data_IF_742447964653
#
_entry.id   IF_742447964653
#
_cell.length_a   1.000
_cell.length_b   1.000
_cell.length_c   1.000
_cell.angle_alpha   90.00
_cell.angle_beta   90.00
_cell.angle_gamma   90.00
#
_symmetry.space_group_name_H-M   'P 1'
#
loop_
_entity.id
_entity.type
_entity.pdbx_description
1 polymer ?
#
# COMPACT_ATOMS: atom_id res chain seq x y z
N UNK A 1 16.62 12.61 21.59
CA UNK A 1 15.58 12.10 20.69
C UNK A 1 14.64 12.81 19.81
N UNK A 2 13.43 13.31 20.39
CA UNK A 2 12.29 14.05 20.67
C UNK A 2 12.80 15.28 19.22
N UNK A 3 13.48 16.07 19.64
CA UNK A 3 13.98 17.23 18.88
C UNK A 3 14.41 16.40 17.25
N UNK A 4 15.44 15.34 17.06
CA UNK A 4 15.47 14.77 15.89
C UNK A 4 14.54 13.99 15.08
N UNK A 5 13.21 13.62 15.98
CA UNK A 5 11.85 12.95 15.32
C UNK A 5 11.02 14.07 14.67
N UNK A 6 11.40 15.15 15.23
CA UNK A 6 10.73 16.17 14.95
C UNK A 6 11.00 16.84 13.77
N UNK A 7 12.80 16.76 13.16
CA UNK A 7 13.16 17.21 11.94
C UNK A 7 13.34 16.49 11.07
N UNK A 8 12.87 15.31 11.71
CA UNK A 8 13.07 13.62 10.47
C UNK A 8 11.15 14.40 10.04
N UNK A 9 10.51 14.31 10.90
CA UNK A 9 9.04 14.25 10.20
C UNK A 9 8.77 15.77 9.60
N UNK A 10 9.35 17.09 9.53
CA UNK A 10 9.10 18.51 8.67
C UNK A 10 9.98 17.57 7.48
N UNK A 11 11.13 17.20 7.21
CA UNK A 11 12.19 16.62 5.95
C UNK A 11 10.86 15.53 5.15
N UNK A 12 10.49 14.44 5.77
CA UNK A 12 9.07 13.84 5.94
C UNK A 12 8.41 14.61 4.59
N UNK A 13 7.70 15.20 5.37
CA UNK A 13 6.42 16.16 4.91
C UNK A 13 7.11 16.90 3.73
N UNK A 14 8.03 18.13 3.72
CA UNK A 14 8.30 18.66 2.55
C UNK A 14 9.01 17.63 1.05
N UNK A 15 9.30 16.80 1.87
CA UNK A 15 10.20 15.02 0.26
C UNK A 15 8.58 14.94 0.17
N UNK A 16 7.29 14.74 0.67
CA UNK A 16 6.10 13.96 0.39
C UNK A 16 5.29 15.31 -0.82
N UNK A 17 5.73 16.64 0.05
CA UNK A 17 4.98 17.69 -0.88
C UNK A 17 6.07 17.83 -2.13
N UNK A 18 7.42 17.96 -2.35
CA UNK A 18 7.55 18.00 -3.14
C UNK A 18 8.49 17.34 -4.35
N UNK A 19 8.58 16.01 -3.78
CA UNK A 19 9.27 14.62 -5.00
C UNK A 19 8.18 13.34 -4.76
N UNK A 20 7.35 13.32 -4.05
CA UNK A 20 6.82 12.22 -4.21
C UNK A 20 5.76 12.12 -4.74
N UNK A 21 5.16 13.14 -5.90
CA UNK A 21 4.38 13.16 -7.12
C UNK A 21 4.55 11.81 -7.79
N UNK A 22 5.67 11.70 -8.12
CA UNK A 22 6.02 10.86 -9.77
C UNK A 22 6.33 10.00 -9.08
N UNK A 23 6.44 9.36 -7.82
CA UNK A 23 7.06 7.78 -7.19
C UNK A 23 5.63 6.99 -6.86
N UNK A 24 4.50 8.31 -6.71
CA UNK A 24 3.18 7.59 -6.13
C UNK A 24 2.69 7.12 -7.39
N UNK A 25 2.72 8.48 -8.09
CA UNK A 25 2.02 7.39 -9.45
C UNK A 25 2.57 6.15 -9.66
N UNK A 26 3.90 5.46 -10.27
CA UNK A 26 4.29 4.82 -10.15
C UNK A 26 4.08 3.58 -9.07
N UNK A 27 4.03 3.48 -8.01
CA UNK A 27 3.36 3.24 -6.99
C UNK A 27 1.82 2.39 -6.85
N UNK A 28 1.22 3.24 -7.20
CA UNK A 28 -0.61 3.00 -7.27
C UNK A 28 -0.54 2.19 -8.83
N UNK A 29 0.34 2.17 -10.06
CA UNK A 29 0.21 1.34 -10.57
C UNK A 29 0.31 -0.42 -10.38
N UNK A 30 1.42 -0.46 -9.76
CA UNK A 30 1.83 -1.64 -8.84
C UNK A 30 0.88 -2.29 -7.73
N UNK A 31 0.67 -1.12 -6.99
CA UNK A 31 -0.52 -1.72 -6.03
C UNK A 31 -1.95 -1.85 -6.89
N UNK A 32 -2.17 -1.54 -7.68
CA UNK A 32 -3.05 -1.99 -8.63
C UNK A 32 -3.03 -3.36 -9.00
N UNK A 33 -1.85 -3.58 -9.51
CA UNK A 33 -1.45 -4.98 -10.18
C UNK A 33 -1.50 -5.98 -8.93
N UNK A 34 -0.97 -5.92 -7.96
CA UNK A 34 -1.23 -6.62 -6.40
C UNK A 34 -2.27 -6.55 -5.97
N UNK A 35 -3.31 -5.70 -5.52
CA UNK A 35 -4.68 -5.72 -5.40
C UNK A 35 -5.50 -6.77 -6.07
N UNK A 36 -4.80 -7.09 -7.44
CA UNK A 36 -6.11 -7.94 -8.30
C UNK A 36 -5.78 -9.07 -7.96
N UNK A 37 -4.39 -9.17 -7.72
CA UNK A 37 -4.18 -11.07 -7.70
C UNK A 37 -4.64 -11.32 -6.60
N UNK A 38 -4.50 -10.80 -5.16
CA UNK A 38 -5.19 -10.93 -3.89
C UNK A 38 -6.71 -10.83 -3.56
N UNK A 39 -6.80 -9.73 -4.61
CA UNK A 39 -8.56 -10.04 -4.66
C UNK A 39 -9.17 -11.70 -5.12
N UNK A 40 -8.97 -12.04 -6.52
CA UNK A 40 -8.64 -13.24 -6.81
C UNK A 40 -8.33 -14.41 -6.44
N UNK A 41 -7.21 -14.35 -5.33
CA UNK A 41 -7.06 -14.92 -4.45
C UNK A 41 -7.43 -15.30 -3.09
N UNK A 42 -8.10 -14.31 -2.59
CA UNK A 42 -9.52 -13.56 -1.79
C UNK A 42 -10.48 -15.07 -2.20
N UNK A 43 -10.78 -14.41 -3.10
CA UNK A 43 -12.30 -15.08 -3.90
C UNK A 43 -12.04 -16.81 -4.02
N UNK A 44 -11.22 -16.97 -4.52
CA UNK A 44 -10.81 -18.82 -4.67
C UNK A 44 -10.72 -19.32 -3.08
N UNK A 45 -10.18 -18.55 -1.96
CA UNK A 45 -10.29 -18.70 -0.52
C UNK A 45 -11.74 -19.18 -0.09
N UNK A 46 -12.08 -17.64 -0.85
CA UNK A 46 -13.84 -17.62 0.06
C UNK A 46 -14.52 -18.99 -0.47
N UNK A 47 -14.73 -19.11 -1.67
CA UNK A 47 -15.16 -19.90 -2.63
C UNK A 47 -14.61 -21.70 -1.60
N UNK A 48 -13.64 -21.80 -1.84
CA UNK A 48 -12.74 -23.17 -1.28
C UNK A 48 -12.84 -22.96 0.71
N UNK A 49 -13.12 -22.29 1.06
CA UNK A 49 -14.00 -22.08 2.28
C UNK A 49 -15.09 -22.20 2.60
N UNK A 50 -15.86 -21.50 1.93
CA UNK A 50 -17.59 -22.02 1.83
C UNK A 50 -17.92 -23.27 0.98
N UNK A 51 -17.05 -24.29 0.56
CA UNK A 51 -17.16 -25.51 0.18
C UNK A 51 -17.01 -26.38 1.09
N UNK A 52 -15.94 -25.82 1.79
CA UNK A 52 -15.31 -26.91 2.94
C UNK A 52 -16.61 -26.62 3.97
N UNK A 53 -16.69 -26.19 4.22
CA UNK A 53 -18.06 -26.15 5.31
C UNK A 53 -19.74 -26.28 5.19
N UNK A 54 -19.95 -26.99 3.93
CA UNK A 54 -21.18 -27.38 3.36
C UNK A 54 -20.95 -28.66 3.05
#
# INVERSE_FOLDING_TARGET
MLRWAVIFLVVALVAAVFGFGGIAAAATDFARILFIIFLVLFVISLVMGMMRRG
#
